data_IF_496340269767
#
_entry.id   IF_496340269767
#
_cell.length_a   1.000
_cell.length_b   1.000
_cell.length_c   1.000
_cell.angle_alpha   90.00
_cell.angle_beta   90.00
_cell.angle_gamma   90.00
#
_symmetry.space_group_name_H-M   'P 1'
#
loop_
_entity.id
_entity.type
_entity.pdbx_description
1 polymer ?
#
# COMPACT_ATOMS: atom_id res chain seq x y z
N UNK A 1 -7.49 -8.55 -10.86
CA UNK A 1 -6.28 -9.12 -10.69
C UNK A 1 -6.02 -10.28 -9.82
N UNK A 2 -6.52 -11.19 -9.94
CA UNK A 2 -6.65 -12.53 -9.19
C UNK A 2 -5.33 -12.77 -8.60
N UNK A 3 -4.47 -12.67 -9.14
CA UNK A 3 -2.57 -13.12 -9.24
C UNK A 3 -1.94 -12.65 -8.20
N UNK A 4 -2.65 -11.17 -7.90
CA UNK A 4 -1.87 -10.49 -7.25
C UNK A 4 -1.61 -11.28 -5.67
N UNK A 5 -2.57 -11.68 -5.25
CA UNK A 5 -2.41 -12.42 -3.61
C UNK A 5 -1.26 -13.53 -3.70
N UNK A 6 -1.11 -13.90 -4.66
CA UNK A 6 0.03 -15.07 -4.31
C UNK A 6 1.62 -14.16 -5.40
N UNK A 7 1.56 -13.83 -6.76
CA UNK A 7 2.28 -13.24 -7.45
C UNK A 7 2.87 -11.91 -6.93
N UNK A 8 4.09 -11.07 -7.16
CA UNK A 8 3.82 -9.85 -7.18
C UNK A 8 4.24 -9.31 -8.22
N UNK A 9 4.78 -7.99 -8.88
CA UNK A 9 5.13 -8.23 -10.45
C UNK A 9 5.33 -6.41 -10.28
N UNK A 10 6.54 -6.37 -10.66
CA UNK A 10 7.43 -5.15 -10.72
C UNK A 10 6.46 -3.94 -12.02
N UNK A 11 6.60 -2.71 -11.29
CA UNK A 11 5.78 -1.68 -11.98
C UNK A 11 6.83 -0.36 -12.16
N UNK A 12 8.25 -0.13 -12.68
CA UNK A 12 9.04 0.71 -12.58
C UNK A 12 9.51 0.41 -12.00
N UNK A 13 9.89 1.68 -10.99
CA UNK A 13 10.76 0.95 -9.29
C UNK A 13 10.03 0.48 -8.29
N UNK A 14 8.85 0.04 -8.10
CA UNK A 14 8.17 -0.55 -7.37
C UNK A 14 7.18 -1.70 -7.51
N UNK A 15 7.15 -2.40 -6.98
CA UNK A 15 6.15 -4.04 -7.07
C UNK A 15 4.53 -3.05 -6.94
N UNK A 16 3.67 -4.14 -7.68
CA UNK A 16 2.21 -3.43 -7.26
C UNK A 16 1.71 -4.04 -6.08
N UNK A 17 2.33 -4.68 -5.11
CA UNK A 17 2.11 -5.02 -3.77
C UNK A 17 2.40 -4.07 -2.87
N UNK A 18 3.54 -3.46 -3.06
CA UNK A 18 4.55 -2.04 -2.78
C UNK A 18 3.22 -0.59 -3.02
N UNK A 19 2.52 -0.63 -4.31
CA UNK A 19 1.99 0.42 -4.81
C UNK A 19 0.58 0.26 -4.06
N UNK A 20 0.10 -0.90 -4.06
CA UNK A 20 -1.34 -0.96 -3.44
C UNK A 20 -1.62 -1.05 -1.70
N UNK A 21 -0.38 -0.76 -1.00
CA UNK A 21 -0.04 -0.76 0.31
C UNK A 21 0.08 0.93 0.72
N UNK A 22 0.57 0.98 0.17
CA UNK A 22 0.89 2.77 0.15
C UNK A 22 -0.84 3.51 -0.05
N UNK A 23 -1.31 3.01 -1.08
CA UNK A 23 -2.48 3.46 -1.71
C UNK A 23 -3.46 3.43 -0.45
N UNK A 24 -3.56 2.21 0.39
CA UNK A 24 -4.50 2.25 1.16
C UNK A 24 -4.05 2.88 2.54
N UNK A 25 -2.74 3.16 2.84
CA UNK A 25 -2.38 4.00 3.48
C UNK A 25 -3.09 5.62 3.60
N UNK A 26 -2.84 6.15 2.38
CA UNK A 26 -3.29 7.29 1.53
C UNK A 26 -4.48 7.32 1.92
N UNK A 27 -5.48 6.31 1.61
CA UNK A 27 -7.21 6.28 2.28
C UNK A 27 -7.48 6.42 3.14
N UNK A 28 -6.70 5.58 4.24
CA UNK A 28 -6.22 5.80 5.47
C UNK A 28 -6.43 7.07 5.95
N UNK A 29 -5.14 7.79 5.62
CA UNK A 29 -4.91 9.16 6.13
C UNK A 29 -6.17 10.11 5.83
N UNK A 30 -6.63 10.27 4.16
CA UNK A 30 -7.25 11.14 4.11
C UNK A 30 -8.93 11.24 4.52
N UNK A 31 -9.09 9.79 4.70
CA UNK A 31 -10.34 9.43 5.27
C UNK A 31 -10.03 10.22 6.98
N UNK A 32 -9.42 9.64 7.64
CA UNK A 32 -9.34 10.08 8.88
C UNK A 32 -8.79 12.05 9.01
N UNK A 33 -8.17 12.57 8.21
CA UNK A 33 -8.05 13.96 8.66
C UNK A 33 -9.53 14.75 7.96
N UNK A 34 -9.72 13.96 6.92
CA UNK A 34 -11.30 14.79 6.99
C UNK A 34 -12.30 14.59 7.28
N UNK A 35 -12.60 13.43 8.58
CA UNK A 35 -13.51 13.49 9.27
C UNK A 35 -14.87 12.95 8.13
N UNK A 36 -14.37 12.21 7.00
CA UNK A 36 -15.03 11.85 6.35
C UNK A 36 -15.08 10.32 5.61
N UNK A 37 -16.76 9.69 5.48
CA UNK A 37 -16.12 8.31 4.92
C UNK A 37 -15.08 7.24 5.81
N UNK A 38 -15.20 7.40 6.90
CA UNK A 38 -14.99 6.68 8.14
C UNK A 38 -14.99 5.35 8.08
N UNK A 39 -16.31 4.77 7.91
CA UNK A 39 -16.33 3.17 7.26
C UNK A 39 -15.10 2.82 6.37
N UNK A 40 -15.04 3.58 5.33
CA UNK A 40 -14.31 3.42 3.93
C UNK A 40 -12.94 3.55 4.64
N UNK A 41 -12.21 4.56 5.72
CA UNK A 41 -10.96 3.66 6.33
C UNK A 41 -10.75 3.02 7.39
N UNK A 42 -12.23 2.76 8.11
CA UNK A 42 -11.84 1.63 8.43
C UNK A 42 -11.24 0.11 8.12
N UNK A 43 -12.44 0.17 7.11
CA UNK A 43 -12.13 -1.28 6.15
C UNK A 43 -11.21 -0.94 5.08
N UNK A 44 -10.36 -0.02 4.59
CA UNK A 44 -9.21 0.20 4.17
C UNK A 44 -7.85 -0.12 5.22
N UNK A 45 -7.79 0.28 6.42
CA UNK A 45 -7.41 -0.25 7.62
C UNK A 45 -6.70 -1.69 7.82
N UNK A 46 -8.39 -2.38 7.79
CA UNK A 46 -8.39 -3.81 8.00
C UNK A 46 -7.95 -4.53 6.83
N UNK A 47 -8.05 -4.09 5.48
CA UNK A 47 -7.56 -4.69 4.56
C UNK A 47 -5.77 -4.52 4.39
N UNK A 48 -5.25 -3.42 4.92
CA UNK A 48 -4.28 -2.90 4.63
C UNK A 48 -3.37 -3.81 5.78
N UNK A 49 -3.88 -4.18 7.17
CA UNK A 49 -3.16 -4.99 8.37
C UNK A 49 -3.39 -6.65 7.28
N UNK A 50 -4.36 -7.39 6.95
CA UNK A 50 -4.93 -8.36 6.80
C UNK A 50 -3.63 -8.81 5.36
N UNK A 51 -2.98 -7.66 4.48
CA UNK A 51 -2.43 -7.37 3.09
C UNK A 51 -1.31 -7.67 3.84
N UNK A 52 -0.40 -7.07 4.68
CA UNK A 52 0.86 -6.94 5.85
C UNK A 52 1.19 -8.23 6.10
N UNK A 53 -0.02 -8.84 6.98
CA UNK A 53 0.59 -10.37 7.53
C UNK A 53 0.43 -11.46 6.59
N UNK A 54 0.00 -11.39 5.46
CA UNK A 54 -0.06 -11.88 4.31
C UNK A 54 1.21 -11.84 3.57
N UNK A 55 1.90 -10.66 3.18
CA UNK A 55 2.76 -10.39 2.56
C UNK A 55 4.32 -10.00 3.43
N UNK A 56 3.88 -10.09 4.66
CA UNK A 56 5.60 -9.66 5.60
C UNK A 56 6.10 -10.55 5.77
N UNK A 57 7.44 -10.75 5.59
CA UNK A 57 8.52 -9.54 5.44
C UNK A 57 8.88 -9.13 3.81
N UNK A 58 8.20 -9.49 2.69
CA UNK A 58 8.30 -9.77 1.53
C UNK A 58 8.11 -8.19 0.96
N UNK A 59 6.94 -7.14 1.58
CA UNK A 59 7.59 -6.26 0.63
C UNK A 59 7.99 -4.95 1.76
N UNK A 60 9.03 -4.75 1.01
CA UNK A 60 10.22 -3.68 0.94
C UNK A 60 9.30 -2.02 1.23
N UNK A 61 9.30 -0.77 2.25
CA UNK A 61 8.81 0.25 1.80
C UNK A 61 9.35 0.43 0.14
N UNK A 62 8.00 1.36 -0.27
CA UNK A 62 8.07 1.74 -1.55
C UNK A 62 9.12 2.60 -1.95
N UNK A 63 10.25 2.38 -2.96
CA UNK A 63 11.28 3.39 -3.07
C UNK A 63 11.22 4.89 -3.32
N UNK A 64 11.97 5.72 -2.85
CA UNK A 64 11.73 7.17 -3.17
C UNK A 64 11.93 7.28 -5.18
N UNK A 65 11.52 7.71 -5.70
CA UNK A 65 11.42 8.83 -6.60
C UNK A 65 12.93 8.69 -7.29
N UNK A 66 13.44 8.20 -8.55
CA UNK A 66 15.11 8.44 -8.63
C UNK A 66 15.99 9.57 -8.36
N UNK A 67 14.96 11.26 -8.51
CA UNK A 67 15.52 12.47 -8.31
C UNK A 67 15.77 12.48 -6.90
N UNK A 68 14.62 11.63 -5.87
CA UNK A 68 14.72 12.28 -4.41
C UNK A 68 15.47 10.88 -3.71
N UNK A 69 16.26 9.94 -4.22
CA UNK A 69 17.33 8.86 -3.51
C UNK A 69 18.40 9.72 -3.24
N UNK A 70 19.01 9.46 -1.80
CA UNK A 70 20.01 9.96 -1.62
C UNK A 70 21.17 9.72 -2.57
N UNK A 71 22.54 10.42 -2.46
CA UNK A 71 23.36 10.21 -3.38
C UNK A 71 24.23 9.04 -2.79
#
# INVERSE_FOLDING_TARGET
MPMLLEEDFEWGTATIRQRLLVRLDVVIQVTRESGHLEALGDQAEAMARTLHDRWDPIVAPLPLYPAFQPA
#
